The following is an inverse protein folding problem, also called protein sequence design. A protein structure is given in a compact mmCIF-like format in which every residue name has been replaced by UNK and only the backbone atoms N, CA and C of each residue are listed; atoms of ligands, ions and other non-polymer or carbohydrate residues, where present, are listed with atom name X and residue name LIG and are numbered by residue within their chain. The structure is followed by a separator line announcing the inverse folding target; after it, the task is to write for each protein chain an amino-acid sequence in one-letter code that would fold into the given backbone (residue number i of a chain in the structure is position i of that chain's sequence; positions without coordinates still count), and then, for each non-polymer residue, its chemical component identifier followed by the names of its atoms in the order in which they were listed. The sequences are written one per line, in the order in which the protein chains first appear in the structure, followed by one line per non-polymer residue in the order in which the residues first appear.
data_IF_583515627928
#
_entry.id   IF_583515627928
#
_cell.length_a   1.000
_cell.length_b   1.000
_cell.length_c   1.000
_cell.angle_alpha   90.00
_cell.angle_beta   90.00
_cell.angle_gamma   90.00
#
_symmetry.space_group_name_H-M   'P 1'
#
loop_
_entity.id
_entity.type
_entity.pdbx_description
1 polymer ?
#
# COMPACT_ATOMS: atom_id res chain seq x y z
N UNK A 1 -5.26 13.23 3.97
CA UNK A 1 -3.95 13.30 3.05
C UNK A 1 -3.66 12.05 1.98
N UNK A 2 -3.21 12.58 0.73
CA UNK A 2 -2.78 11.84 -0.04
C UNK A 2 -1.25 10.62 0.42
N UNK A 3 -1.35 9.61 -0.90
CA UNK A 3 0.06 8.70 -0.40
C UNK A 3 1.43 9.75 -0.59
N UNK A 4 1.75 10.40 -1.51
CA UNK A 4 2.65 11.44 -1.85
C UNK A 4 2.75 11.77 -0.59
N UNK A 5 2.21 13.23 0.54
CA UNK A 5 2.05 13.92 1.11
C UNK A 5 2.45 13.00 2.45
N UNK A 6 2.11 11.81 2.77
CA UNK A 6 1.69 11.15 3.70
C UNK A 6 3.19 10.23 3.88
N UNK A 7 3.88 9.64 2.37
CA UNK A 7 4.61 9.08 2.57
C UNK A 7 6.06 9.64 2.73
N UNK A 8 6.44 10.77 1.94
CA UNK A 8 7.09 11.83 2.13
C UNK A 8 7.48 12.26 3.05
N UNK A 9 6.31 12.57 4.15
CA UNK A 9 6.45 12.74 5.73
C UNK A 9 7.38 11.31 6.46
N UNK A 10 6.28 10.70 6.40
CA UNK A 10 7.03 9.16 6.85
C UNK A 10 8.55 9.15 6.55
N UNK A 11 8.91 9.18 5.32
CA UNK A 11 10.74 8.79 5.09
C UNK A 11 11.52 10.14 5.65
N UNK A 12 10.59 11.14 5.76
CA UNK A 12 11.59 12.36 5.99
C UNK A 12 12.31 12.75 4.93
N UNK A 13 12.02 12.74 3.91
CA UNK A 13 13.27 13.10 2.54
C UNK A 13 12.25 13.14 1.31
N UNK A 14 12.37 13.70 -0.11
CA UNK A 14 11.89 13.73 -1.13
C UNK A 14 11.44 12.60 -1.73
N UNK A 15 10.83 12.18 -1.84
CA UNK A 15 10.24 10.53 -2.97
C UNK A 15 10.98 10.24 -3.93
N UNK A 16 11.55 11.52 -4.68
CA UNK A 16 11.94 11.47 -6.15
C UNK A 16 13.23 11.04 -5.55
N UNK A 17 13.81 11.42 -4.91
CA UNK A 17 15.44 11.02 -4.17
C UNK A 17 15.56 9.65 -3.73
N UNK A 18 14.44 9.20 -3.01
CA UNK A 18 14.09 7.52 -3.10
C UNK A 18 13.91 7.14 -3.92
N UNK A 19 13.18 7.17 -5.17
CA UNK A 19 12.84 6.37 -6.32
C UNK A 19 14.05 6.46 -7.03
N UNK A 20 14.97 7.27 -7.16
CA UNK A 20 16.08 7.32 -7.57
C UNK A 20 17.22 6.11 -7.14
N UNK A 21 17.06 6.04 -5.88
CA UNK A 21 18.16 4.96 -5.08
C UNK A 21 17.14 3.63 -5.49
N UNK A 22 16.06 3.67 -5.99
CA UNK A 22 15.13 2.61 -6.41
C UNK A 22 15.08 2.27 -7.98
N UNK A 23 16.35 2.96 -8.50
CA UNK A 23 16.39 2.83 -9.62
C UNK A 23 15.14 3.10 -10.92
N UNK A 24 13.97 3.62 -10.36
CA UNK A 24 12.91 4.25 -11.06
C UNK A 24 13.25 4.66 -12.40
N UNK A 25 12.16 4.84 -13.22
CA UNK A 25 12.74 5.55 -14.95
C UNK A 25 12.05 7.01 -14.61
N UNK A 26 12.94 7.75 -15.57
CA UNK A 26 12.88 9.14 -15.19
C UNK A 26 11.75 9.81 -15.47
N UNK A 27 10.40 8.74 -15.87
CA UNK A 27 9.06 10.13 -16.16
C UNK A 27 8.44 9.55 -14.60
N UNK A 28 8.99 8.49 -13.80
CA UNK A 28 7.97 8.38 -12.43
C UNK A 28 9.08 9.59 -11.65
N UNK A 29 10.00 10.00 -12.05
CA UNK A 29 11.20 10.92 -10.99
C UNK A 29 10.51 12.19 -11.38
N UNK A 30 10.34 12.16 -12.57
CA UNK A 30 9.45 13.48 -13.14
C UNK A 30 8.27 13.69 -12.65
N UNK A 31 7.33 12.76 -12.54
CA UNK A 31 5.77 12.78 -11.84
C UNK A 31 5.96 13.18 -10.21
N UNK A 32 6.94 12.53 -9.52
CA UNK A 32 7.27 13.00 -8.06
C UNK A 32 8.09 14.32 -7.94
N UNK A 33 8.78 14.93 -8.57
CA UNK A 33 9.27 15.82 -8.63
C UNK A 33 7.81 17.59 -9.06
N UNK A 34 6.83 16.84 -10.08
CA UNK A 34 5.97 17.48 -10.35
C UNK A 34 6.16 18.60 -11.07
N UNK A 35 6.99 18.06 -12.26
CA UNK A 35 7.62 19.00 -13.27
C UNK A 35 6.16 18.31 -14.52
N UNK A 36 5.51 18.72 -14.73
CA UNK A 36 4.51 18.92 -15.79
C UNK A 36 4.82 19.15 -16.84
N UNK A 37 5.77 20.27 -17.08
CA UNK A 37 6.20 20.51 -18.39
C UNK A 37 7.13 19.49 -19.23
N UNK A 38 8.68 19.02 -18.16
CA UNK A 38 9.44 17.89 -18.61
C UNK A 38 8.60 16.65 -18.40
N UNK A 39 7.43 16.03 -17.98
CA UNK A 39 6.54 15.18 -18.44
C UNK A 39 5.85 15.03 -19.70
N UNK A 40 5.11 16.32 -20.34
CA UNK A 40 4.45 16.73 -21.47
C UNK A 40 4.92 16.61 -22.56
N UNK A 41 6.12 17.54 -22.58
CA UNK A 41 7.11 17.35 -23.15
C UNK A 41 8.21 16.18 -23.80
N UNK A 42 8.53 15.51 -22.99
CA UNK A 42 9.64 14.21 -23.13
C UNK A 42 8.99 12.96 -22.68
N UNK A 43 7.94 12.99 -21.95
CA UNK A 43 7.44 11.53 -21.67
C UNK A 43 5.86 11.93 -22.20
N UNK A 44 5.17 11.81 -23.19
CA UNK A 44 3.91 12.49 -23.69
C UNK A 44 3.04 11.37 -23.27
N UNK A 45 3.18 10.17 -23.50
CA UNK A 45 2.59 9.27 -23.34
C UNK A 45 1.92 8.12 -21.87
N UNK A 46 2.73 9.22 -21.23
CA UNK A 46 2.82 8.94 -19.40
C UNK A 46 1.79 10.13 -19.65
N UNK A 47 1.84 11.05 -19.44
CA UNK A 47 0.90 12.15 -19.18
C UNK A 47 -0.07 11.68 -19.51
N UNK A 48 -0.38 11.42 -21.16
CA UNK A 48 -1.87 11.00 -22.12
C UNK A 48 -2.18 10.14 -20.82
N UNK A 49 -2.02 8.55 -20.51
CA UNK A 49 -2.37 8.10 -19.81
C UNK A 49 -3.11 8.68 -18.32
N UNK A 50 -2.03 9.15 -17.47
CA UNK A 50 -2.42 10.04 -16.31
C UNK A 50 -4.03 10.47 -16.74
N UNK A 51 -3.77 11.49 -17.78
CA UNK A 51 -4.93 12.32 -18.47
C UNK A 51 -6.09 11.45 -18.81
N UNK A 52 -5.91 10.55 -19.11
CA UNK A 52 -6.78 8.82 -19.54
C UNK A 52 -7.81 8.41 -18.36
N UNK A 53 -6.95 8.12 -16.99
CA UNK A 53 -7.24 7.62 -15.55
C UNK A 53 -8.78 8.63 -14.87
N UNK A 54 -9.65 8.97 -15.61
CA UNK A 54 -10.30 10.23 -15.16
C UNK A 54 -10.71 9.60 -13.67
N UNK A 55 -11.62 8.44 -14.03
CA UNK A 55 -12.65 7.38 -13.09
C UNK A 55 -11.65 7.16 -11.67
N UNK A 56 -10.29 6.71 -11.88
CA UNK A 56 -9.54 6.56 -10.90
C UNK A 56 -8.90 7.62 -9.96
N UNK A 57 -8.49 9.16 -10.77
CA UNK A 57 -8.50 10.03 -10.14
C UNK A 57 -9.56 10.64 -9.44
N UNK A 58 -10.33 10.36 -9.32
CA UNK A 58 -11.81 10.78 -8.73
C UNK A 58 -11.51 12.16 -8.68
N UNK A 59 -11.31 12.80 -7.85
CA UNK A 59 -11.49 14.89 -7.96
C UNK A 59 -10.26 15.28 -8.21
N UNK A 60 -8.80 14.52 -8.18
CA UNK A 60 -7.55 15.02 -8.53
C UNK A 60 -7.63 15.25 -9.53
N UNK A 61 -6.05 16.24 -9.35
CA UNK A 61 -5.82 16.70 -10.78
C UNK A 61 -4.69 15.43 -11.51
N UNK A 62 -4.24 15.13 -12.58
CA UNK A 62 -3.52 14.13 -12.88
C UNK A 62 -2.28 14.03 -12.70
N UNK A 63 -1.73 15.28 -12.25
CA UNK A 63 -0.30 15.41 -11.67
C UNK A 63 -0.55 14.65 -10.00
N UNK A 64 -1.64 14.77 -9.16
CA UNK A 64 -1.59 14.90 -8.01
C UNK A 64 -2.21 13.06 -7.82
N UNK A 65 -2.79 12.71 -8.75
CA UNK A 65 -3.06 10.95 -8.83
C UNK A 65 -1.88 10.52 -9.50
N UNK A 66 -1.11 10.92 -10.30
CA UNK A 66 0.69 10.30 -10.96
C UNK A 66 1.10 10.12 -9.16
N UNK A 67 1.59 11.43 -8.66
CA UNK A 67 2.03 11.51 -7.51
C UNK A 67 1.49 10.41 -6.42
N UNK A 68 0.46 10.02 -5.94
CA UNK A 68 -0.02 9.56 -5.32
C UNK A 68 -0.03 7.95 -5.62
N UNK A 69 0.06 7.36 -6.70
CA UNK A 69 0.32 6.07 -7.71
C UNK A 69 1.66 5.78 -7.31
N UNK A 70 2.79 6.98 -8.07
CA UNK A 70 4.11 6.57 -8.12
C UNK A 70 4.98 6.62 -6.60
N UNK A 71 4.01 7.20 -5.87
CA UNK A 71 4.23 7.27 -4.17
C UNK A 71 4.14 5.81 -3.62
N UNK A 72 2.87 5.20 -3.61
CA UNK A 72 2.38 3.97 -3.30
C UNK A 72 2.86 2.57 -3.75
N UNK A 73 2.91 2.50 -5.20
CA UNK A 73 4.49 1.96 -5.95
C UNK A 73 6.23 1.70 -4.76
N UNK A 74 6.37 2.92 -4.74
CA UNK A 74 7.72 3.42 -3.85
C UNK A 74 7.66 2.71 -2.60
N UNK A 75 6.53 3.22 -1.85
CA UNK A 75 6.30 2.50 -0.60
C UNK A 75 6.29 0.45 -0.23
N UNK A 76 5.40 0.05 -1.58
CA UNK A 76 5.56 -1.48 -1.82
C UNK A 76 7.30 -1.64 -2.17
N UNK A 77 7.85 -1.19 -3.06
CA UNK A 77 9.17 -1.45 -3.35
C UNK A 77 9.51 -1.48 -1.77
N UNK A 78 10.00 -0.42 -1.14
CA UNK A 78 10.26 -0.12 0.35
C UNK A 78 9.90 -1.36 1.27
N UNK A 79 9.00 -1.86 1.23
CA UNK A 79 8.12 -2.95 1.94
C UNK A 79 8.68 -4.43 1.84
N UNK A 80 8.93 -4.77 -0.03
CA UNK A 80 9.64 -5.95 -0.49
C UNK A 80 10.96 -6.08 0.19
N UNK A 81 11.92 -5.13 0.31
CA UNK A 81 12.98 -4.96 0.47
C UNK A 81 13.57 -5.08 2.37
N UNK A 82 12.25 -4.89 2.94
CA UNK A 82 12.17 -5.01 4.38
C UNK A 82 12.03 -6.47 4.90
N UNK A 83 11.23 -7.25 3.78
CA UNK A 83 10.90 -8.46 3.65
C UNK A 83 11.97 -9.57 3.48
N UNK A 84 12.64 -8.96 2.12
CA UNK A 84 14.20 -9.64 1.98
C UNK A 84 15.03 -9.49 2.60
N UNK A 85 15.32 -8.39 3.93
CA UNK A 85 16.23 -7.99 4.88
C UNK A 85 16.01 -8.97 5.63
N UNK A 86 14.70 -9.62 6.02
CA UNK A 86 14.56 -10.23 7.11
C UNK A 86 14.64 -11.72 6.80
N UNK A 87 15.53 -12.01 5.67
CA UNK A 87 15.34 -13.29 5.05
C UNK A 87 13.96 -14.26 4.02
N UNK A 88 13.25 -13.45 4.05
CA UNK A 88 11.69 -14.05 3.15
C UNK A 88 12.23 -13.42 2.18
N UNK A 89 11.33 -14.89 1.33
CA UNK A 89 10.92 -14.61 -0.19
C UNK A 89 9.92 -13.67 -0.70
N UNK A 90 10.16 -12.49 -0.79
CA UNK A 90 8.61 -11.46 -1.29
C UNK A 90 9.08 -10.99 -2.43
N UNK A 91 7.69 -11.49 -3.34
CA UNK A 91 7.48 -10.75 -4.54
C UNK A 91 6.37 -10.14 -4.41
N UNK A 92 5.58 -9.25 -5.55
CA UNK A 92 4.69 -8.52 -5.64
C UNK A 92 3.88 -9.09 -6.56
N UNK A 93 2.53 -9.05 -6.14
CA UNK A 93 1.55 -10.23 -6.84
C UNK A 93 0.40 -8.88 -7.67
N UNK A 94 0.45 -7.95 -7.90
CA UNK A 94 -0.41 -6.82 -8.80
C UNK A 94 -0.24 -6.83 -9.95
N UNK A 95 -1.10 -6.15 -10.76
CA UNK A 95 -1.01 -5.46 -12.10
C UNK A 95 -0.05 -4.75 -12.03
N UNK A 96 0.40 -3.73 -11.24
CA UNK A 96 1.57 -2.28 -11.52
C UNK A 96 2.87 -3.28 -11.36
N UNK A 97 3.44 -4.19 -11.20
CA UNK A 97 5.15 -4.94 -11.42
C UNK A 97 5.41 -4.41 -12.74
N UNK A 98 5.04 -3.71 -13.00
CA UNK A 98 5.95 -3.10 -14.36
C UNK A 98 6.15 -1.39 -13.97
N UNK A 99 5.58 -1.44 -12.98
CA UNK A 99 5.48 0.71 -12.14
C UNK A 99 5.55 1.54 -13.55
N UNK A 100 4.63 1.20 -14.20
CA UNK A 100 4.18 2.10 -15.94
C UNK A 100 2.95 2.58 -15.33
N UNK A 101 2.47 3.94 -15.51
CA UNK A 101 1.12 4.26 -15.64
C UNK A 101 0.46 3.83 -17.06
N UNK A 102 -0.31 2.95 -17.08
CA UNK A 102 -1.03 1.91 -17.84
C UNK A 102 -2.45 2.86 -18.27
N UNK A 103 -2.91 2.95 -19.42
CA UNK A 103 -4.14 3.34 -19.87
C UNK A 103 -5.00 2.44 -19.49
N UNK A 104 -6.12 3.20 -18.89
CA UNK A 104 -7.48 2.70 -18.80
C UNK A 104 -7.88 0.90 -18.32
N UNK A 105 -6.68 0.22 -17.73
CA UNK A 105 -6.96 -1.25 -17.27
C UNK A 105 -6.53 -1.54 -15.98
N UNK A 106 -7.73 -2.32 -15.65
CA UNK A 106 -8.14 -3.11 -14.77
C UNK A 106 -6.82 -3.24 -13.22
N UNK A 107 -6.79 -2.02 -12.50
CA UNK A 107 -6.91 -2.44 -10.87
C UNK A 107 -6.77 -4.32 -10.77
N UNK A 108 -5.90 -4.84 -10.34
CA UNK A 108 -5.95 -6.15 -10.22
C UNK A 108 -6.43 -6.27 -8.76
N UNK A 109 -7.56 -7.27 -8.56
CA UNK A 109 -7.61 -7.18 -7.29
C UNK A 109 -7.17 -8.46 -6.41
N UNK A 110 -5.47 -8.97 -6.87
CA UNK A 110 -4.70 -9.56 -6.41
C UNK A 110 -3.93 -8.98 -4.71
N UNK A 111 -3.50 -10.17 -4.58
CA UNK A 111 -2.83 -9.10 -2.78
C UNK A 111 -1.41 -8.49 -3.10
N UNK A 112 -1.00 -7.45 -1.99
CA UNK A 112 -0.23 -6.64 -2.39
C UNK A 112 1.49 -7.28 -2.69
N UNK A 113 1.55 -8.75 -2.03
CA UNK A 113 2.51 -9.13 -1.90
C UNK A 113 2.58 -10.75 -2.02
N UNK A 114 3.43 -11.82 -2.14
CA UNK A 114 3.79 -13.26 -2.14
C UNK A 114 4.69 -13.39 -1.11
N UNK A 115 4.28 -13.85 -0.01
CA UNK A 115 5.88 -14.15 0.97
C UNK A 115 5.85 -15.29 0.84
N UNK A 116 6.95 -15.44 1.24
CA UNK A 116 7.41 -17.17 1.43
C UNK A 116 8.99 -17.40 2.41
N UNK A 117 8.64 -18.56 3.07
CA UNK A 117 9.65 -18.89 3.85
C UNK A 117 9.54 -20.33 4.25
N UNK A 118 10.72 -21.09 3.81
CA UNK A 118 11.03 -22.82 4.31
C UNK A 118 9.85 -23.58 3.99
N UNK A 119 9.56 -22.70 2.24
CA UNK A 119 8.57 -23.77 1.54
C UNK A 119 7.57 -23.43 1.84
N UNK A 120 7.05 -22.85 2.97
CA UNK A 120 5.26 -21.99 3.35
C UNK A 120 5.37 -20.84 2.72
N UNK A 121 4.24 -20.48 1.76
CA UNK A 121 4.08 -19.40 0.75
C UNK A 121 2.82 -19.00 1.35
N UNK A 122 2.74 -17.25 1.86
CA UNK A 122 1.23 -16.44 1.99
C UNK A 122 0.90 -15.86 1.12
N UNK A 123 -0.07 -15.23 0.73
CA UNK A 123 -0.49 -13.79 0.08
C UNK A 123 -0.02 -13.03 1.58
N UNK A 124 -0.05 -11.96 1.00
CA UNK A 124 0.33 -10.33 1.98
C UNK A 124 -0.32 -9.11 1.41
N UNK A 125 -1.53 -8.73 2.23
CA UNK A 125 -1.87 -7.68 2.21
C UNK A 125 -1.73 -6.48 2.86
N UNK A 126 -0.68 -4.91 2.30
CA UNK A 126 -0.48 -3.69 3.12
C UNK A 126 -1.72 -2.39 2.48
N UNK A 127 -1.52 -1.98 3.55
CA UNK A 127 -2.60 -0.79 4.33
C UNK A 127 -1.61 -0.09 4.39
N UNK A 128 -1.38 1.34 3.85
CA UNK A 128 -0.68 2.41 4.74
C UNK A 128 -1.60 3.36 4.92
N UNK A 129 -1.43 3.59 5.94
CA UNK A 129 -2.62 4.86 6.87
C UNK A 129 -1.64 6.23 7.09
N UNK A 130 -2.28 7.23 6.22
CA UNK A 130 -1.69 8.16 6.30
C UNK A 130 -1.76 9.28 6.75
N UNK A 131 -3.36 9.18 7.78
CA UNK A 131 -4.28 9.59 8.93
C UNK A 131 -3.69 9.72 10.03
N UNK A 132 -3.44 8.35 10.70
CA UNK A 132 -3.11 7.91 11.82
C UNK A 132 -4.68 7.62 12.25
N UNK A 133 -5.41 7.29 11.41
CA UNK A 133 -7.11 7.07 12.45
C UNK A 133 -6.64 5.71 12.91
N UNK A 134 -6.80 4.84 12.33
CA UNK A 134 -7.00 3.27 12.93
C UNK A 134 -6.07 2.58 14.31
N UNK A 135 -4.73 3.45 14.12
CA UNK A 135 -3.55 3.34 15.19
C UNK A 135 -4.24 4.06 16.40
N UNK A 136 -5.00 5.80 16.40
CA UNK A 136 -5.66 6.51 17.19
C UNK A 136 -6.97 5.93 17.31
N UNK A 137 -7.81 5.47 16.84
CA UNK A 137 -9.24 4.68 17.28
C UNK A 137 -9.15 3.54 17.74
N UNK A 138 -8.35 3.01 17.48
CA UNK A 138 -7.95 1.61 17.70
C UNK A 138 -9.43 0.58 16.93
N UNK A 139 -9.63 1.15 15.81
CA UNK A 139 -10.49 0.83 15.08
C UNK A 139 -9.89 0.82 13.13
N UNK A 140 -9.90 -0.34 12.42
CA UNK A 140 -9.84 -0.54 11.24
C UNK A 140 -10.98 -0.62 10.50
N UNK A 141 -10.80 0.15 9.15
CA UNK A 141 -12.46 -0.03 8.34
C UNK A 141 -11.27 -0.58 7.39
N UNK A 142 -12.18 -1.70 7.12
CA UNK A 142 -11.97 -2.61 6.06
C UNK A 142 -12.89 -2.58 4.37
N UNK A 143 -12.86 -2.26 2.86
CA UNK A 143 -13.61 -2.46 2.42
C UNK A 143 -14.02 -4.08 2.19
N UNK A 144 -15.75 -3.87 2.19
CA UNK A 144 -15.98 -5.81 2.40
C UNK A 144 -15.48 -6.48 1.20
N UNK A 145 -14.46 -6.36 0.01
CA UNK A 145 -14.03 -7.11 -0.90
C UNK A 145 -13.05 -7.63 -0.45
N UNK A 146 -12.16 -6.04 0.15
CA UNK A 146 -10.65 -6.56 0.73
C UNK A 146 -10.48 -7.86 2.40
N UNK A 147 -12.11 -7.29 2.69
CA UNK A 147 -11.65 -8.32 3.98
C UNK A 147 -12.15 -9.44 4.06
N UNK A 148 -13.17 -9.99 3.22
CA UNK A 148 -13.56 -11.08 2.50
C UNK A 148 -12.76 -11.81 1.81
N UNK A 149 -11.71 -11.39 0.85
CA UNK A 149 -10.85 -11.60 0.16
C UNK A 149 -10.15 -12.28 0.89
N UNK A 150 -9.22 -11.67 2.12
CA UNK A 150 -8.22 -12.24 2.83
C UNK A 150 -9.19 -13.38 3.59
N UNK A 151 -9.99 -13.27 4.34
CA UNK A 151 -10.30 -14.68 4.78
C UNK A 151 -10.28 -15.69 3.85
N UNK A 152 -10.75 -15.55 2.73
CA UNK A 152 -10.67 -17.05 1.20
C UNK A 152 -9.75 -17.01 0.95
N UNK A 153 -8.46 -16.40 1.16
CA UNK A 153 -7.17 -16.72 1.21
C UNK A 153 -6.60 -16.63 2.15
N UNK A 154 -7.07 -16.37 3.31
CA UNK A 154 -6.07 -16.48 5.16
C UNK A 154 -4.72 -16.13 4.88
N UNK A 155 -5.10 -14.64 4.34
CA UNK A 155 -3.60 -14.20 3.96
C UNK A 155 -3.38 -13.25 5.06
N UNK A 156 -1.64 -12.84 5.24
CA UNK A 156 -1.49 -11.83 6.15
C UNK A 156 -2.32 -10.79 5.86
N UNK A 157 -2.39 -9.66 7.05
CA UNK A 157 -2.50 -8.46 7.21
C UNK A 157 -1.76 -6.85 7.93
N UNK A 158 -1.08 -6.41 7.23
CA UNK A 158 0.09 -5.71 7.60
C UNK A 158 -0.77 -4.34 7.14
N UNK A 159 -0.83 -3.79 8.24
CA UNK A 159 -1.59 -2.21 8.57
C UNK A 159 -0.30 -1.35 9.29
N UNK A 160 -0.29 -0.15 8.24
CA UNK A 160 1.29 0.68 8.62
C UNK A 160 0.43 2.04 8.90
N UNK A 161 0.39 2.66 9.88
CA UNK A 161 0.39 3.76 10.00
C UNK A 161 1.61 5.04 9.96
N UNK A 162 1.29 5.61 8.86
CA UNK A 162 2.83 6.68 8.73
C UNK A 162 2.51 7.79 9.21
N UNK A 163 1.32 8.18 9.79
CA UNK A 163 1.16 9.39 10.89
C UNK A 163 1.83 8.85 11.98
N UNK A 164 1.45 7.78 12.61
CA UNK A 164 1.88 7.76 14.01
C UNK A 164 2.90 6.71 14.14
N UNK A 165 3.71 6.30 13.03
CA UNK A 165 4.89 5.07 13.06
C UNK A 165 4.23 4.22 13.58
N UNK A 166 3.27 3.34 13.67
CA UNK A 166 3.03 1.86 14.56
C UNK A 166 2.54 0.98 13.01
N UNK A 167 2.40 -0.05 13.56
CA UNK A 167 1.74 -1.27 12.90
C UNK A 167 1.05 -2.00 13.58
N UNK A 168 0.34 -3.11 12.99
CA UNK A 168 -0.73 -4.23 13.37
C UNK A 168 -0.25 -5.48 12.01
N UNK A 169 -0.03 -6.40 12.38
CA UNK A 169 0.05 -8.00 11.55
C UNK A 169 -1.06 -8.42 12.34
N UNK A 170 -2.29 -8.80 11.15
CA UNK A 170 -3.15 -9.92 11.59
C UNK A 170 -3.00 -10.97 10.44
N UNK A 171 -3.42 -12.01 10.93
CA UNK A 171 -3.31 -13.21 10.30
C UNK A 171 -4.71 -13.66 10.10
N UNK A 172 -5.28 -14.01 8.84
CA UNK A 172 -6.61 -14.49 8.52
C UNK A 172 -6.38 -16.28 8.50
N UNK A 173 -5.52 -16.91 8.71
CA UNK A 173 -5.62 -18.50 9.03
C UNK A 173 -6.77 -18.55 10.28
N UNK A 174 -6.76 -17.21 11.34
CA UNK A 174 -7.57 -17.32 12.93
C UNK A 174 -8.43 -16.65 12.27
N UNK A 175 -9.49 -16.87 13.03
CA UNK A 175 -10.75 -15.93 12.93
C UNK A 175 -10.66 -14.67 13.13
N UNK A 176 -10.86 -13.40 12.35
CA UNK A 176 -10.51 -12.24 12.76
C UNK A 176 -11.95 -11.08 13.11
N UNK A 177 -12.50 -10.80 14.78
CA UNK A 177 -13.57 -10.61 15.14
C UNK A 177 -14.21 -9.00 14.50
N UNK A 178 -15.11 -9.12 12.98
CA UNK A 178 -15.62 -7.98 12.70
C UNK A 178 -16.86 -7.62 12.72
N UNK A 179 -17.09 -6.28 12.79
CA UNK A 179 -18.66 -5.85 12.35
C UNK A 179 -18.82 -5.07 11.35
N UNK A 180 -19.76 -6.03 10.40
CA UNK A 180 -20.02 -5.37 9.47
C UNK A 180 -21.04 -4.05 9.64
N UNK A 181 -20.36 -2.91 8.56
CA UNK A 181 -20.83 -1.49 8.51
C UNK A 181 -21.83 -1.60 6.60
N UNK A 182 -23.11 -2.04 7.04
CA UNK A 182 -23.45 -2.05 5.35
C UNK A 182 -23.40 -0.91 4.67
N UNK A 183 -23.49 0.18 5.12
CA UNK A 183 -23.07 1.81 4.35
C UNK A 183 -22.09 2.56 4.78
N UNK A 184 -21.04 2.82 4.43
CA UNK A 184 -19.83 3.39 4.64
C UNK A 184 -19.30 4.60 4.08
N UNK A 185 -19.58 5.76 4.55
CA UNK A 185 -19.45 7.06 3.97
C UNK A 185 -18.20 7.46 3.45
N UNK A 186 -17.26 6.98 4.33
CA UNK A 186 -15.68 6.86 3.79
C UNK A 186 -15.88 6.43 2.19
N UNK A 187 -16.22 5.54 2.16
CA UNK A 187 -16.59 4.44 0.92
C UNK A 187 -17.46 4.89 -0.41
N UNK A 188 -17.88 5.99 -0.04
CA UNK A 188 -19.33 5.76 -0.85
C UNK A 188 -20.49 5.54 -0.84
N UNK A 189 -21.11 5.31 0.40
CA UNK A 189 -21.76 4.15 1.04
C UNK A 189 -21.66 2.68 0.60
N UNK A 190 -20.43 2.21 0.03
CA UNK A 190 -20.33 0.73 -0.16
C UNK A 190 -20.10 0.01 1.43
N UNK A 191 -20.43 -1.22 1.73
CA UNK A 191 -19.88 -1.93 3.10
C UNK A 191 -18.98 -1.87 2.95
N UNK A 192 -18.49 -1.99 4.88
CA UNK A 192 -17.11 -2.31 5.68
C UNK A 192 -17.36 -3.35 5.75
N UNK A 193 -16.32 -3.79 6.68
CA UNK A 193 -15.84 -4.58 7.97
C UNK A 193 -14.76 -3.60 8.84
N UNK A 194 -15.95 -3.29 9.93
CA UNK A 194 -14.79 -2.76 11.02
C UNK A 194 -13.90 -4.04 12.39
N UNK A 195 -13.12 -3.53 12.41
CA UNK A 195 -12.18 -4.63 12.74
C UNK A 195 -11.38 -4.05 14.01
N UNK A 196 -11.41 -4.56 15.19
CA UNK A 196 -10.85 -4.01 16.59
C UNK A 196 -9.55 -4.29 16.61
N UNK A 197 -8.55 -3.07 16.80
CA UNK A 197 -7.12 -3.19 16.73
C UNK A 197 -6.92 -2.81 18.50
N UNK A 198 -6.76 -3.64 19.42
CA UNK A 198 -6.18 -2.99 21.02
C UNK A 198 -4.99 -2.98 21.23
N UNK A 199 -4.79 -1.92 21.44
CA UNK A 199 -2.90 -1.45 21.83
C UNK A 199 -1.69 -2.35 21.81
N UNK A 200 -2.19 -4.05 22.04
CA UNK A 200 -1.53 -4.83 22.32
C UNK A 200 -0.99 -5.36 21.03
N UNK A 201 -1.44 -5.02 19.78
CA UNK A 201 -1.37 -5.43 18.41
C UNK A 201 -0.56 -4.25 17.79
N UNK A 202 -0.30 -3.37 18.48
CA UNK A 202 0.05 -2.10 17.94
C UNK A 202 2.13 -1.75 18.27
N UNK A 203 2.21 -2.24 17.40
CA UNK A 203 3.84 -2.03 17.85
C UNK A 203 4.40 -1.11 16.73
N UNK A 204 5.83 0.03 17.17
CA UNK A 204 6.88 0.88 16.74
C UNK A 204 6.94 0.17 15.46
N UNK A 205 6.54 0.86 14.06
CA UNK A 205 6.94 0.24 12.60
C UNK A 205 8.53 0.73 12.73
N UNK A 206 9.20 -0.22 12.83
CA UNK A 206 10.81 -0.22 12.03
C UNK A 206 10.75 -1.27 11.32
N UNK A 207 11.58 -1.34 9.97
CA UNK A 207 11.85 -2.18 9.17
C UNK A 207 12.36 -3.73 9.89
N UNK A 208 13.32 -3.74 10.98
CA UNK A 208 13.60 -4.80 11.58
C UNK A 208 11.88 -5.21 12.29
N UNK A 209 11.55 -4.66 12.60
CA UNK A 209 10.03 -4.95 13.90
C UNK A 209 9.00 -5.57 12.65
N UNK A 210 8.77 -4.92 11.78
CA UNK A 210 7.91 -5.66 10.66
C UNK A 210 8.25 -6.83 9.92
N UNK A 211 9.43 -6.49 9.57
CA UNK A 211 10.17 -8.11 8.64
C UNK A 211 9.72 -9.61 9.95
N UNK A 212 10.60 -8.91 11.37
CA UNK A 212 10.81 -10.67 11.78
C UNK A 212 8.92 -9.94 12.27
N UNK A 213 8.14 -9.79 12.44
CA UNK A 213 6.55 -9.99 12.55
C UNK A 213 6.20 -10.71 11.73
N UNK A 214 6.34 -10.42 10.23
CA UNK A 214 6.03 -11.32 8.99
C UNK A 214 6.82 -12.49 9.79
N UNK A 215 8.09 -12.48 9.39
CA UNK A 215 8.62 -14.23 9.63
C UNK A 215 8.00 -15.09 10.49
N UNK A 216 8.08 -14.46 11.45
CA UNK A 216 7.19 -15.18 12.81
C UNK A 216 6.33 -16.27 12.30
N UNK A 217 5.33 -15.94 11.49
CA UNK A 217 3.80 -16.40 10.86
C UNK A 217 4.62 -17.87 10.01
N UNK A 218 5.29 -17.61 9.21
CA UNK A 218 6.19 -18.67 8.48
C UNK A 218 6.12 -20.20 9.82
N UNK A 219 6.57 -19.82 10.83
CA UNK A 219 7.31 -20.52 12.20
C UNK A 219 5.84 -21.44 12.96
N UNK A 220 5.74 -22.50 12.42
CA UNK A 220 4.64 -23.42 13.23
C UNK A 220 5.62 -24.34 13.35
#
# INVERSE_FOLDING_TARGET
MGAFSGATDFFGMPLSQLARRYRYAEDNICILEGDLQKLREQFSETYENLCSCTHQADQRSPLKYGQDLVASWLVEDVFLRVFWAAGLDASLDGADQGRKALSNVKTSSSSDFSVSCNGYSRKLELMNDYTGFWARSHKMHLRDNKYLKMQREQSLFLAVSMATREFALLDFTEEIPARLIPHHIPYGNKPAYELSLPSSLLHTATSAAIGQAVKARFHA
#
